data_IF_001242503813
#
_entry.id   IF_001242503813
#
_cell.length_a   1.000
_cell.length_b   1.000
_cell.length_c   1.000
_cell.angle_alpha   90.00
_cell.angle_beta   90.00
_cell.angle_gamma   90.00
#
_symmetry.space_group_name_H-M   'P 1'
#
loop_
_entity.id
_entity.type
_entity.pdbx_description
1 polymer ?
#
# COMPACT_ATOMS: atom_id res chain seq x y z
N UNK A 1 29.10 -24.98 17.86
CA UNK A 1 27.90 -24.24 16.84
C UNK A 1 26.86 -23.53 17.94
N UNK A 2 26.71 -22.46 17.67
CA UNK A 2 25.79 -21.49 17.87
C UNK A 2 24.29 -22.24 17.73
N UNK A 3 23.36 -22.07 18.19
CA UNK A 3 21.90 -22.72 18.81
C UNK A 3 21.56 -21.37 16.89
N UNK A 4 21.08 -21.98 16.07
CA UNK A 4 20.07 -21.90 15.81
C UNK A 4 18.77 -20.27 15.93
N UNK A 5 18.73 -19.77 15.99
CA UNK A 5 17.91 -18.66 16.68
C UNK A 5 16.10 -18.93 15.86
N UNK A 6 14.94 -19.37 16.60
CA UNK A 6 14.21 -19.71 16.04
C UNK A 6 13.40 -19.04 15.59
N UNK A 7 12.86 -18.81 14.21
CA UNK A 7 12.32 -17.86 12.97
C UNK A 7 11.22 -17.34 14.03
N UNK A 8 10.37 -17.63 15.23
CA UNK A 8 9.56 -16.66 15.80
C UNK A 8 10.41 -15.68 16.68
N UNK A 9 11.52 -16.29 17.04
CA UNK A 9 12.61 -15.21 18.02
C UNK A 9 13.86 -14.53 17.11
N UNK A 10 13.52 -14.53 16.07
CA UNK A 10 14.20 -13.42 15.06
C UNK A 10 12.77 -12.89 14.36
N UNK A 11 11.61 -12.75 14.40
CA UNK A 11 10.70 -12.13 14.27
C UNK A 11 10.42 -11.11 15.17
N UNK A 12 10.22 -11.75 16.89
CA UNK A 12 10.38 -10.73 18.35
C UNK A 12 11.32 -10.11 17.99
N UNK A 13 12.20 -9.96 17.73
CA UNK A 13 13.32 -9.27 17.92
C UNK A 13 13.18 -8.35 16.98
N UNK A 14 13.00 -8.20 15.68
CA UNK A 14 12.72 -7.32 14.43
C UNK A 14 11.51 -6.71 14.90
N UNK A 15 10.25 -7.35 15.55
CA UNK A 15 9.68 -6.48 15.84
C UNK A 15 10.14 -5.44 16.93
N UNK A 16 10.34 -5.90 17.88
CA UNK A 16 11.03 -5.15 19.14
C UNK A 16 11.94 -3.50 18.80
N UNK A 17 12.93 -4.36 17.26
CA UNK A 17 13.53 -3.61 17.14
C UNK A 17 12.71 -1.82 16.05
N UNK A 18 11.56 -2.32 15.67
CA UNK A 18 10.49 -1.70 14.86
C UNK A 18 9.98 -0.90 15.85
N UNK A 19 9.34 -0.87 17.19
CA UNK A 19 8.97 -0.58 18.08
C UNK A 19 9.92 0.23 19.00
N UNK A 20 11.25 -0.10 19.05
CA UNK A 20 12.18 0.98 19.62
C UNK A 20 12.52 2.03 18.56
N UNK A 21 12.46 2.38 17.35
CA UNK A 21 12.44 3.34 16.54
C UNK A 21 11.14 4.47 16.49
N UNK A 22 12.29 5.49 16.96
CA UNK A 22 11.61 6.90 16.77
C UNK A 22 10.30 6.80 15.65
N UNK A 23 9.23 6.58 16.31
CA UNK A 23 8.02 6.32 15.44
C UNK A 23 7.83 8.18 14.79
N UNK A 24 7.12 8.66 13.42
CA UNK A 24 6.64 9.53 12.62
C UNK A 24 5.58 9.73 13.95
N UNK A 25 5.18 10.95 14.07
CA UNK A 25 3.64 11.47 14.81
C UNK A 25 2.94 10.64 13.88
N UNK A 26 3.03 10.53 11.77
CA UNK A 26 1.85 10.36 11.42
C UNK A 26 2.33 9.18 10.05
N UNK A 27 1.75 8.32 9.80
CA UNK A 27 1.85 7.37 8.70
C UNK A 27 2.33 8.59 7.53
N UNK A 28 3.19 7.80 6.45
CA UNK A 28 4.10 8.79 5.38
C UNK A 28 3.07 9.56 4.39
N UNK A 29 1.97 8.90 4.57
CA UNK A 29 1.10 9.41 3.35
C UNK A 29 0.19 10.18 3.94
N UNK A 30 0.24 10.92 4.93
CA UNK A 30 0.04 11.82 5.88
C UNK A 30 0.67 13.37 5.92
N UNK A 31 2.23 13.17 5.52
CA UNK A 31 3.16 13.37 5.71
C UNK A 31 3.32 14.69 4.35
N UNK A 32 3.14 15.94 4.67
CA UNK A 32 3.13 16.87 3.40
C UNK A 32 4.64 16.52 2.84
N UNK A 33 5.46 16.70 3.60
CA UNK A 33 6.87 16.90 3.66
C UNK A 33 7.73 15.44 2.91
N UNK A 34 7.34 15.00 3.29
CA UNK A 34 7.83 13.26 2.37
C UNK A 34 7.03 13.30 1.19
N UNK A 35 5.44 13.65 1.22
CA UNK A 35 5.00 13.19 -0.49
C UNK A 35 4.40 14.37 -1.09
N UNK A 36 4.49 15.81 -0.70
CA UNK A 36 3.94 16.73 -1.24
C UNK A 36 2.10 16.65 -0.92
N UNK A 37 1.67 17.47 -2.50
CA UNK A 37 0.29 17.54 -2.71
C UNK A 37 -0.43 16.44 -2.06
N UNK A 38 -0.24 15.12 -2.22
CA UNK A 38 -0.41 13.66 -2.03
C UNK A 38 -0.79 13.21 -0.66
N UNK A 39 -0.39 14.01 0.10
CA UNK A 39 -0.62 13.99 1.47
C UNK A 39 -2.17 13.96 1.62
N UNK A 40 -2.82 12.95 2.80
CA UNK A 40 -3.86 13.26 3.16
C UNK A 40 -4.07 13.88 4.33
N UNK A 41 -5.17 14.52 4.43
CA UNK A 41 -4.90 14.99 6.17
C UNK A 41 -5.73 14.02 6.94
N UNK A 42 -5.05 14.24 8.24
CA UNK A 42 -5.29 12.96 9.52
C UNK A 42 -7.02 12.86 10.13
N UNK A 43 -7.18 13.74 10.22
CA UNK A 43 -8.53 14.50 10.45
C UNK A 43 -10.10 13.75 9.32
N UNK A 44 -9.38 14.03 8.35
CA UNK A 44 -10.28 13.76 7.20
C UNK A 44 -10.36 12.00 6.63
N UNK A 45 -9.28 11.76 7.30
CA UNK A 45 -8.74 10.31 6.76
C UNK A 45 -9.62 9.48 7.99
N UNK A 46 -9.29 10.14 9.67
CA UNK A 46 -10.27 9.90 10.44
C UNK A 46 -11.48 9.41 10.31
N UNK A 47 -12.31 10.71 9.49
CA UNK A 47 -13.40 10.26 9.45
C UNK A 47 -13.77 9.66 8.48
N UNK A 48 -12.67 8.76 7.69
CA UNK A 48 -13.36 8.21 6.35
C UNK A 48 -13.73 9.20 5.28
N UNK A 49 -13.32 10.12 5.42
CA UNK A 49 -14.15 11.32 3.66
C UNK A 49 -13.79 10.35 2.80
N UNK A 50 -14.91 10.49 1.87
CA UNK A 50 -14.47 9.89 0.32
C UNK A 50 -13.61 10.22 -0.53
N UNK A 51 -13.21 11.20 -0.72
CA UNK A 51 -12.63 12.16 -1.28
C UNK A 51 -11.03 11.96 -0.71
N UNK A 52 -10.71 11.85 0.49
CA UNK A 52 -9.57 11.90 1.16
C UNK A 52 -8.96 10.04 0.85
N UNK A 53 -10.28 9.03 1.06
CA UNK A 53 -9.98 7.66 0.84
C UNK A 53 -9.73 7.68 -0.36
N UNK A 54 -10.06 8.12 -1.57
CA UNK A 54 -9.69 8.25 -3.27
C UNK A 54 -8.33 8.76 -3.06
N UNK A 55 -7.77 9.49 -2.48
CA UNK A 55 -6.34 10.35 -2.79
C UNK A 55 -5.43 9.17 -2.17
N UNK A 56 -6.09 8.70 -1.29
CA UNK A 56 -5.05 7.81 -0.18
C UNK A 56 -4.84 6.39 -1.26
N UNK A 57 -5.98 6.04 -2.23
CA UNK A 57 -5.91 5.14 -2.74
C UNK A 57 -4.88 5.44 -3.97
N UNK A 58 -4.91 6.59 -4.79
CA UNK A 58 -4.20 6.53 -5.24
C UNK A 58 -2.56 7.25 -5.14
N UNK A 59 -2.23 7.75 -3.94
CA UNK A 59 -1.02 7.83 -3.28
C UNK A 59 -0.18 6.69 -3.47
N UNK A 60 -0.93 5.12 -2.94
CA UNK A 60 -0.81 3.93 -2.41
C UNK A 60 -0.57 3.18 -3.17
N UNK A 61 -1.51 3.39 -4.94
CA UNK A 61 -1.01 3.07 -5.87
C UNK A 61 -0.11 2.85 -6.47
N UNK A 62 0.77 4.57 -6.46
CA UNK A 62 1.44 4.85 -6.75
C UNK A 62 3.10 3.64 -6.63
N UNK A 63 2.89 3.16 -5.77
CA UNK A 63 4.39 2.41 -5.23
C UNK A 63 4.57 0.98 -5.39
N UNK A 64 4.71 1.05 -6.98
CA UNK A 64 4.63 -0.18 -7.83
C UNK A 64 5.87 0.15 -8.47
N UNK A 65 6.38 -1.20 -9.01
CA UNK A 65 7.88 -0.78 -9.91
C UNK A 65 9.08 0.26 -9.46
N UNK A 66 9.05 0.57 -8.74
CA UNK A 66 9.94 1.64 -8.21
C UNK A 66 10.14 1.39 -6.62
N UNK A 67 11.50 1.62 -6.29
CA UNK A 67 12.09 2.03 -4.67
C UNK A 67 11.21 3.18 -3.97
N UNK A 68 10.46 2.65 -2.70
CA UNK A 68 9.19 3.85 -2.14
C UNK A 68 10.10 5.23 -1.73
N UNK A 69 11.52 5.25 -1.84
CA UNK A 69 12.29 6.76 -1.74
C UNK A 69 12.24 7.32 -2.89
N UNK A 70 11.80 6.79 -4.29
CA UNK A 70 11.65 7.50 -5.53
C UNK A 70 10.65 7.67 -5.47
N UNK A 71 9.42 6.95 -5.37
CA UNK A 71 7.86 7.19 -5.32
C UNK A 71 7.88 8.77 -4.52
N UNK A 72 8.20 8.46 -3.25
CA UNK A 72 7.97 9.65 -2.65
C UNK A 72 8.75 10.58 -2.72
N UNK A 73 9.80 10.79 -3.45
CA UNK A 73 10.28 12.04 -3.94
C UNK A 73 9.56 12.29 -5.51
N UNK A 74 9.08 11.61 -5.96
CA UNK A 74 8.13 11.56 -7.19
C UNK A 74 7.30 12.76 -7.12
N UNK A 75 6.62 11.95 -6.18
CA UNK A 75 5.00 12.54 -5.46
C UNK A 75 5.32 14.28 -4.74
N UNK A 76 6.51 14.11 -4.18
CA UNK A 76 7.07 15.33 -3.82
C UNK A 76 7.31 16.62 -4.86
N UNK A 77 7.95 16.26 -5.65
CA UNK A 77 8.32 17.22 -6.58
C UNK A 77 6.57 17.67 -7.80
N UNK A 78 6.08 16.48 -7.59
CA UNK A 78 4.45 16.45 -8.87
C UNK A 78 3.56 17.76 -8.06
N UNK A 79 3.56 19.07 -8.87
CA UNK A 79 2.91 20.15 -8.51
C UNK A 79 1.23 19.90 -8.46
N UNK A 80 0.97 20.92 -7.19
CA UNK A 80 -0.47 20.80 -6.72
C UNK A 80 -1.82 20.43 -7.86
N UNK A 81 -1.49 21.45 -8.99
CA UNK A 81 -2.06 20.88 -10.08
C UNK A 81 -2.35 19.70 -11.01
N UNK A 82 -0.87 18.97 -10.82
CA UNK A 82 -0.92 17.41 -11.17
C UNK A 82 -1.48 16.35 -10.40
N UNK A 83 -1.59 16.96 -8.87
CA UNK A 83 -2.26 15.85 -7.89
C UNK A 83 -3.82 15.87 -8.02
N UNK A 84 -4.19 17.37 -8.92
CA UNK A 84 -5.51 17.28 -9.08
C UNK A 84 -6.39 16.48 -10.06
N UNK A 85 -5.81 16.71 -10.70
CA UNK A 85 -5.14 15.52 -12.30
C UNK A 85 -6.30 14.82 -11.91
N UNK A 86 -4.79 14.13 -11.02
CA UNK A 86 -5.09 12.24 -11.01
C UNK A 86 -5.61 11.56 -9.39
N UNK A 87 -5.74 12.50 -9.00
CA UNK A 87 -6.55 12.32 -6.71
C UNK A 87 -7.37 12.99 -6.35
N UNK A 88 -7.70 13.84 -7.20
CA UNK A 88 -8.89 14.38 -6.51
C UNK A 88 -10.51 13.98 -7.22
N UNK A 89 -10.62 13.31 -6.44
CA UNK A 89 -12.16 12.76 -6.42
C UNK A 89 -13.24 13.85 -7.73
N UNK A 90 -13.48 15.02 -7.32
CA UNK A 90 -14.71 15.70 -7.62
C UNK A 90 -14.29 16.25 -9.13
N UNK A 91 -12.76 16.76 -9.04
CA UNK A 91 -12.27 17.29 -10.60
C UNK A 91 -12.40 16.05 -11.08
N UNK A 92 -11.98 14.77 -10.89
CA UNK A 92 -12.11 13.36 -11.52
C UNK A 92 -13.73 13.16 -12.47
N UNK A 93 -14.43 13.29 -11.13
CA UNK A 93 -16.19 13.35 -11.48
C UNK A 93 -16.16 13.89 -12.54
N UNK A 94 -15.80 15.27 -12.53
CA UNK A 94 -16.54 16.32 -13.34
C UNK A 94 -15.67 15.96 -14.95
N UNK A 95 -14.72 15.75 -14.52
CA UNK A 95 -13.87 15.20 -16.02
C UNK A 95 -14.26 14.27 -16.71
N UNK A 96 -14.75 13.11 -15.93
CA UNK A 96 -15.47 12.01 -16.52
C UNK A 96 -16.81 12.18 -16.80
N UNK A 97 -17.88 12.92 -16.24
CA UNK A 97 -18.70 13.49 -16.85
C UNK A 97 -19.07 14.15 -18.09
N UNK A 98 -18.52 15.12 -17.98
CA UNK A 98 -18.32 16.06 -18.82
C UNK A 98 -17.58 15.77 -20.36
N UNK A 99 -17.22 14.58 -20.43
CA UNK A 99 -16.24 13.76 -21.64
C UNK A 99 -17.63 12.93 -22.67
N UNK A 100 -17.66 13.23 -23.65
CA UNK A 100 -18.42 12.37 -24.28
C UNK A 100 -17.95 11.09 -25.28
N UNK A 101 -16.72 10.38 -24.58
CA UNK A 101 -16.16 9.11 -24.51
C UNK A 101 -16.94 8.50 -24.19
N UNK A 102 -17.37 7.18 -25.42
CA UNK A 102 -18.19 6.06 -24.88
C UNK A 102 -17.36 5.17 -23.75
N UNK A 103 -15.83 4.84 -23.42
CA UNK A 103 -15.28 4.29 -22.60
C UNK A 103 -15.73 5.04 -21.37
N UNK A 104 -15.69 6.23 -21.20
CA UNK A 104 -16.18 6.68 -19.58
C UNK A 104 -17.34 6.70 -18.91
N UNK A 105 -18.84 5.72 -19.77
CA UNK A 105 -19.82 5.69 -19.36
C UNK A 105 -20.20 4.52 -18.37
N UNK A 106 -19.26 3.84 -18.31
CA UNK A 106 -19.39 2.70 -17.08
C UNK A 106 -18.05 1.58 -17.05
N UNK A 107 -17.58 1.51 -15.97
CA UNK A 107 -16.33 0.87 -15.30
C UNK A 107 -16.30 -1.18 -16.51
N UNK A 108 -17.17 -1.34 -17.22
CA UNK A 108 -16.66 -2.49 -18.10
C UNK A 108 -16.92 -1.82 -19.73
N UNK A 109 -17.39 -0.97 -20.06
CA UNK A 109 -16.79 0.06 -21.06
C UNK A 109 -16.09 0.55 -21.57
N UNK A 110 -15.22 1.09 -20.30
CA UNK A 110 -13.94 1.34 -19.35
C UNK A 110 -12.76 0.26 -20.22
N UNK A 111 -12.75 -0.42 -19.19
CA UNK A 111 -11.77 -1.90 -19.74
C UNK A 111 -12.13 -2.22 -21.17
N UNK A 112 -12.93 -2.13 -21.64
CA UNK A 112 -12.97 -2.67 -23.02
C UNK A 112 -12.76 -1.86 -24.10
N UNK A 113 -12.82 -0.62 -23.97
CA UNK A 113 -12.63 0.43 -24.39
C UNK A 113 -11.43 1.32 -24.70
N UNK A 114 -11.36 2.09 -23.52
CA UNK A 114 -9.61 2.79 -23.33
C UNK A 114 -8.97 2.33 -23.32
N UNK A 115 -7.92 2.61 -24.79
CA UNK A 115 -7.30 2.29 -25.20
C UNK A 115 -5.83 3.21 -25.56
N UNK A 116 -6.36 4.46 -24.69
CA UNK A 116 -4.97 5.22 -24.27
C UNK A 116 -3.58 4.62 -23.58
N UNK A 117 -2.94 4.83 -24.38
CA UNK A 117 -1.15 4.51 -24.39
C UNK A 117 0.05 5.48 -24.52
N UNK A 118 1.26 5.30 -24.26
CA UNK A 118 2.45 5.99 -24.29
C UNK A 118 2.98 5.31 -25.27
N UNK A 119 3.60 6.26 -26.75
CA UNK A 119 4.65 6.12 -27.25
C UNK A 119 5.37 6.74 -27.54
N UNK A 120 6.32 6.64 -26.84
CA UNK A 120 7.77 7.37 -27.23
C UNK A 120 6.79 8.49 -26.05
N UNK A 121 7.18 10.38 -26.30
CA UNK A 121 6.72 11.31 -25.72
C UNK A 121 5.52 11.45 -26.13
N UNK A 122 4.55 10.63 -27.03
CA UNK A 122 3.09 11.06 -27.56
C UNK A 122 2.27 9.76 -26.89
N UNK A 123 1.54 10.43 -25.87
CA UNK A 123 0.09 10.63 -25.30
C UNK A 123 -1.04 10.06 -25.95
N UNK A 124 -1.85 9.11 -26.87
CA UNK A 124 -2.81 9.61 -27.49
C UNK A 124 -3.83 7.93 -26.88
N UNK A 125 -4.81 7.75 -28.00
CA UNK A 125 -5.74 6.41 -27.98
C UNK A 125 -6.20 6.67 -29.71
N UNK A 126 -6.50 5.34 -29.93
CA UNK A 126 -6.87 5.49 -31.57
C UNK A 126 -9.04 6.02 -31.30
N UNK A 127 -9.50 5.59 -29.98
CA UNK A 127 -10.89 5.76 -30.16
C UNK A 127 -11.39 7.54 -30.10
N UNK A 128 -10.38 8.25 -29.83
CA UNK A 128 -10.87 9.38 -29.82
C UNK A 128 -9.29 10.64 -29.44
N UNK A 129 -8.72 10.50 -30.96
CA UNK A 129 -7.43 11.09 -31.19
C UNK A 129 -7.07 12.37 -31.55
N UNK A 130 -5.86 12.78 -30.59
CA UNK A 130 -5.85 14.39 -30.27
C UNK A 130 -7.04 14.78 -29.33
N UNK A 131 -7.90 14.66 -29.30
CA UNK A 131 -8.78 14.84 -27.72
C UNK A 131 -8.30 14.99 -26.97
N UNK A 132 -8.67 15.95 -26.24
CA UNK A 132 -8.40 16.38 -24.77
C UNK A 132 -8.82 15.14 -23.95
N UNK A 133 -8.64 14.77 -22.76
CA UNK A 133 -8.95 13.75 -22.02
C UNK A 133 -8.34 12.96 -21.12
N UNK A 134 -8.60 13.38 -19.83
CA UNK A 134 -8.43 13.62 -18.52
C UNK A 134 -7.21 12.41 -18.38
N UNK A 135 -7.66 10.80 -19.00
CA UNK A 135 -6.60 9.77 -19.05
C UNK A 135 -5.36 10.16 -19.83
N UNK A 136 -5.62 10.94 -20.57
CA UNK A 136 -4.37 11.10 -21.06
C UNK A 136 -3.15 12.46 -20.34
N UNK A 137 -3.77 13.24 -19.53
CA UNK A 137 -3.44 13.94 -18.65
C UNK A 137 -2.63 13.47 -17.69
N UNK A 138 -3.73 12.22 -17.04
CA UNK A 138 -3.44 11.28 -15.75
C UNK A 138 -2.10 10.53 -16.59
N UNK A 139 -1.89 10.14 -17.91
CA UNK A 139 -0.84 9.22 -18.16
C UNK A 139 0.20 10.27 -18.02
N UNK A 140 0.11 11.44 -18.54
CA UNK A 140 1.35 12.49 -18.67
C UNK A 140 2.11 13.12 -17.15
N UNK A 141 0.89 13.01 -16.06
CA UNK A 141 1.39 13.46 -14.51
C UNK A 141 1.86 12.12 -14.36
N UNK A 142 1.51 10.89 -14.26
CA UNK A 142 2.08 9.76 -13.50
C UNK A 142 3.71 9.56 -14.03
N UNK A 143 3.92 9.93 -15.46
CA UNK A 143 5.15 10.10 -16.59
C UNK A 143 5.39 8.27 -16.44
N UNK A 144 5.29 7.48 -16.13
CA UNK A 144 5.35 6.08 -15.95
C UNK A 144 4.52 5.05 -16.06
N UNK A 145 4.67 4.12 -17.09
CA UNK A 145 4.06 2.62 -17.38
C UNK A 145 2.92 3.68 -18.82
N UNK A 146 2.57 3.15 -19.58
CA UNK A 146 2.41 3.88 -21.05
C UNK A 146 0.92 4.21 -20.87
N UNK A 147 -0.24 3.06 -19.50
CA UNK A 147 -1.25 3.41 -19.49
C UNK A 147 -1.89 3.30 -17.85
N UNK A 148 -0.59 4.01 -17.18
CA UNK A 148 -1.03 4.15 -15.47
C UNK A 148 -1.75 5.46 -15.27
N UNK A 149 -2.39 6.50 -16.15
CA UNK A 149 -3.12 7.37 -16.62
C UNK A 149 -4.97 6.79 -16.13
N UNK A 150 -5.01 5.11 -17.06
CA UNK A 150 -6.84 4.78 -16.50
C UNK A 150 -6.54 4.34 -15.19
N UNK A 151 -5.87 4.16 -14.32
CA UNK A 151 -5.84 3.94 -12.39
C UNK A 151 -6.82 4.73 -12.34
N UNK A 152 -6.95 6.35 -11.88
CA UNK A 152 -7.77 6.75 -11.58
C UNK A 152 -9.24 6.84 -11.48
N UNK A 153 -9.66 6.84 -13.17
CA UNK A 153 -10.63 6.55 -13.53
C UNK A 153 -11.13 5.69 -13.66
N UNK A 154 -10.70 4.04 -13.89
CA UNK A 154 -11.15 2.66 -13.21
C UNK A 154 -11.11 2.79 -11.83
N UNK A 155 -10.40 3.46 -11.01
CA UNK A 155 -11.15 3.46 -9.57
C UNK A 155 -12.22 3.68 -9.38
N UNK A 156 -12.56 5.06 -10.06
CA UNK A 156 -13.83 6.01 -9.91
C UNK A 156 -14.96 4.89 -10.51
N UNK A 157 -15.00 4.53 -11.74
CA UNK A 157 -16.17 4.18 -12.07
C UNK A 157 -16.37 3.06 -11.36
N UNK A 158 -15.57 1.70 -10.98
CA UNK A 158 -15.50 0.49 -9.90
C UNK A 158 -15.77 0.56 -8.76
N UNK A 159 -15.84 1.48 -8.10
CA UNK A 159 -15.63 1.88 -6.55
C UNK A 159 -16.45 3.41 -6.17
N UNK A 160 -16.11 4.26 -6.70
CA UNK A 160 -16.56 5.47 -6.34
C UNK A 160 -17.37 6.12 -6.65
N UNK A 161 -17.98 5.79 -8.07
CA UNK A 161 -19.24 6.02 -8.62
C UNK A 161 -20.68 5.32 -7.70
N UNK A 162 -20.63 4.30 -7.65
CA UNK A 162 -21.51 3.62 -6.80
C UNK A 162 -21.52 3.81 -5.24
N UNK A 163 -20.39 4.49 -4.87
CA UNK A 163 -20.37 5.02 -3.19
C UNK A 163 -19.02 4.18 -2.92
N UNK A 164 -17.90 4.83 -2.19
CA UNK A 164 -16.85 2.98 -1.73
C UNK A 164 -17.76 2.65 -0.18
N UNK A 165 -18.89 3.60 0.69
CA UNK A 165 -19.34 3.21 1.55
C UNK A 165 -20.16 2.24 1.24
N UNK A 166 -21.06 2.55 0.16
CA UNK A 166 -22.05 1.61 -0.68
C UNK A 166 -21.83 0.18 -0.88
N UNK A 167 -20.24 -0.01 -1.51
CA UNK A 167 -19.40 -1.24 -1.63
C UNK A 167 -19.30 -1.52 -0.08
N UNK A 168 -19.21 -0.88 0.95
CA UNK A 168 -18.35 -1.85 1.93
C UNK A 168 -19.31 -1.89 2.82
N UNK A 169 -20.88 -1.50 2.93
CA UNK A 169 -22.00 -1.45 3.56
C UNK A 169 -22.62 -2.85 2.98
N UNK A 170 -22.45 -3.14 0.90
CA UNK A 170 -23.00 -4.46 0.79
C UNK A 170 -22.27 -5.73 1.60
N UNK A 171 -20.44 -5.72 1.28
CA UNK A 171 -19.75 -6.76 2.15
C UNK A 171 -19.80 -6.96 3.45
N UNK A 172 -20.47 -5.48 4.48
CA UNK A 172 -20.16 -5.90 5.73
C UNK A 172 -22.00 -6.48 6.20
N UNK A 173 -22.58 -6.41 4.83
CA UNK A 173 -23.86 -7.34 5.16
C UNK A 173 -23.59 -8.46 4.23
N UNK A 174 -22.99 -8.73 4.21
CA UNK A 174 -23.11 -10.42 3.12
C UNK A 174 -21.99 -11.13 4.13
N UNK A 175 -21.45 -10.68 4.83
CA UNK A 175 -20.19 -10.98 6.13
C UNK A 175 -20.04 -10.91 6.98
N UNK A 176 -19.81 -11.94 7.81
CA UNK A 176 -20.19 -11.51 9.38
C UNK A 176 -18.90 -11.35 10.17
N UNK A 177 -17.68 -12.09 9.53
CA UNK A 177 -16.08 -12.30 10.24
C UNK A 177 -15.41 -10.94 9.43
N UNK A 178 -15.23 -10.17 10.44
CA UNK A 178 -14.25 -8.79 10.24
C UNK A 178 -13.19 -9.12 9.33
N UNK A 179 -12.34 -9.88 9.78
CA UNK A 179 -11.11 -10.12 8.54
C UNK A 179 -11.60 -10.90 7.18
N UNK A 180 -12.57 -11.84 7.14
CA UNK A 180 -13.51 -11.92 5.57
C UNK A 180 -13.62 -10.88 4.98
N UNK A 181 -14.15 -9.94 5.38
CA UNK A 181 -14.91 -8.42 5.16
C UNK A 181 -13.56 -7.85 4.72
N UNK A 182 -12.58 -7.88 5.50
CA UNK A 182 -11.00 -7.52 4.74
C UNK A 182 -10.84 -7.88 3.12
N UNK A 183 -10.54 -9.35 3.28
CA UNK A 183 -10.04 -10.08 1.93
C UNK A 183 -11.61 -9.53 1.12
N UNK A 184 -12.55 -9.39 1.30
CA UNK A 184 -13.51 -9.66 0.08
C UNK A 184 -13.23 -7.73 -0.49
N UNK A 185 -13.04 -7.06 0.18
CA UNK A 185 -12.54 -5.89 -0.30
C UNK A 185 -11.50 -5.92 -0.52
N UNK A 186 -10.34 -6.51 -0.65
CA UNK A 186 -9.81 -6.26 -1.28
C UNK A 186 -9.24 -7.18 -2.54
N UNK A 187 -10.42 -7.96 -2.93
CA UNK A 187 -10.78 -8.85 -4.27
C UNK A 187 -11.12 -7.74 -4.70
N UNK A 188 -12.15 -6.90 -4.12
CA UNK A 188 -12.86 -5.90 -5.06
C UNK A 188 -12.19 -4.69 -5.27
N UNK A 189 -11.04 -4.30 -4.34
CA UNK A 189 -10.21 -3.27 -5.00
C UNK A 189 -9.01 -3.70 -5.69
N UNK A 190 -9.08 -5.10 -6.19
CA UNK A 190 -7.69 -5.63 -7.17
C UNK A 190 -8.15 -5.85 -8.51
N UNK A 191 -9.53 -5.40 -8.44
CA UNK A 191 -10.36 -5.28 -10.10
C UNK A 191 -9.96 -4.24 -10.93
N UNK A 192 -9.26 -3.14 -10.07
CA UNK A 192 -9.14 -1.70 -10.65
C UNK A 192 -7.79 -1.95 -11.36
N UNK A 193 -7.84 -0.95 -12.62
CA UNK A 193 -6.63 -1.28 -13.01
C UNK A 193 -5.28 -0.71 -12.60
N UNK A 194 -4.70 -1.45 -13.17
CA UNK A 194 -3.09 -1.59 -12.42
C UNK A 194 -2.77 -1.93 -10.87
N UNK A 195 -4.04 -1.91 -10.30
CA UNK A 195 -3.56 -2.39 -8.72
C UNK A 195 -4.12 -4.09 -8.84
N UNK A 196 -3.25 -5.01 -8.61
CA UNK A 196 -3.28 -6.06 -8.23
C UNK A 196 -3.42 -6.58 -6.50
N UNK A 197 -3.83 -7.76 -5.92
CA UNK A 197 -3.91 -7.97 -4.68
C UNK A 197 -2.84 -7.45 -3.70
N UNK A 198 -1.35 -6.97 -3.85
CA UNK A 198 -0.79 -6.68 -3.51
C UNK A 198 -1.11 -4.88 -3.53
N UNK A 199 -1.09 -4.37 -3.85
CA UNK A 199 -1.62 -3.29 -3.28
C UNK A 199 -3.01 -3.09 -3.20
N UNK A 200 -4.10 -3.71 -3.43
CA UNK A 200 -5.80 -3.58 -2.61
C UNK A 200 -5.13 -3.94 -1.30
N UNK A 201 -4.30 -5.23 -0.99
CA UNK A 201 -4.11 -5.17 0.20
C UNK A 201 -3.34 -4.36 1.16
N UNK A 202 -2.42 -3.53 0.80
CA UNK A 202 -1.60 -2.02 1.11
C UNK A 202 -2.54 -0.91 1.39
N UNK A 203 -3.81 -1.13 0.39
CA UNK A 203 -5.01 0.00 0.84
C UNK A 203 -5.59 -0.66 1.79
N UNK A 204 -6.46 -1.73 1.78
CA UNK A 204 -7.37 -1.81 3.00
C UNK A 204 -7.00 -2.65 4.20
N UNK A 205 -5.95 -2.80 4.09
CA UNK A 205 -4.81 -2.27 5.47
C UNK A 205 -4.61 -1.13 6.00
N UNK A 206 -4.51 0.05 5.53
CA UNK A 206 -4.13 1.35 5.57
C UNK A 206 -5.11 1.70 6.51
N UNK A 207 -6.29 1.24 5.79
CA UNK A 207 -7.78 1.55 6.44
C UNK A 207 -8.73 0.64 7.86
N UNK A 208 -7.83 -0.02 8.05
CA UNK A 208 -8.17 -1.71 8.75
C UNK A 208 -7.12 -2.05 9.68
N UNK A 209 -6.42 -1.57 9.74
CA UNK A 209 -5.04 -2.03 10.91
C UNK A 209 -4.57 -1.12 11.83
N UNK A 210 -5.33 -0.77 13.45
CA UNK A 210 -4.84 0.12 14.11
C UNK A 210 -3.72 -0.26 14.54
N UNK A 211 -3.05 -1.13 14.83
CA UNK A 211 -1.56 -1.21 15.22
C UNK A 211 -0.71 -0.02 14.38
N UNK A 212 -1.40 0.03 12.97
CA UNK A 212 -0.14 0.62 12.02
C UNK A 212 0.33 1.87 12.13
N UNK A 213 -1.38 2.75 12.31
CA UNK A 213 -1.84 4.06 12.40
C UNK A 213 -3.03 4.33 13.38
N UNK A 214 -2.80 3.84 14.87
CA UNK A 214 -3.77 4.27 15.50
C UNK A 214 -4.69 5.54 15.23
N UNK A 215 -6.05 5.12 15.21
CA UNK A 215 -7.29 6.51 14.53
C UNK A 215 -7.26 7.43 13.97
N UNK A 216 -6.32 6.21 12.79
CA UNK A 216 -5.96 6.56 11.25
C UNK A 216 -7.16 5.56 10.52
N UNK A 217 -7.87 4.62 10.91
CA UNK A 217 -8.29 3.81 10.52
C UNK A 217 -9.62 3.28 10.73
N UNK A 218 -10.41 4.16 9.63
CA UNK A 218 -11.92 4.65 9.67
C UNK A 218 -12.98 3.38 9.29
N UNK A 219 -12.29 2.03 8.85
CA UNK A 219 -12.85 0.99 8.64
C UNK A 219 -13.00 -0.19 9.89
N UNK A 220 -11.82 0.44 11.04
CA UNK A 220 -11.57 -0.95 11.86
C UNK A 220 -13.34 -0.34 12.73
N UNK A 221 -13.79 -1.27 14.33
CA UNK A 221 -13.52 -2.61 13.94
C UNK A 221 -14.73 -3.78 13.62
N UNK A 222 -14.63 -2.44 11.74
CA UNK A 222 -16.19 -3.25 11.12
C UNK A 222 -15.35 -4.19 10.27
N UNK A 223 -14.29 -3.69 9.83
CA UNK A 223 -13.46 -4.39 8.69
C UNK A 223 -12.23 -4.62 9.43
N UNK A 224 -11.49 -6.16 9.77
CA UNK A 224 -10.09 -6.29 10.84
C UNK A 224 -9.03 -6.43 9.77
N UNK A 225 -8.11 -5.51 9.28
CA UNK A 225 -7.09 -5.63 8.21
C UNK A 225 -5.77 -6.47 9.17
N UNK A 226 -6.18 -6.85 10.31
CA UNK A 226 -4.42 -7.22 10.64
C UNK A 226 -4.08 -8.91 10.40
N UNK A 227 -4.93 -9.25 9.72
CA UNK A 227 -4.50 -10.63 8.70
C UNK A 227 -3.90 -10.09 7.69
N UNK A 228 -4.25 -9.26 7.02
CA UNK A 228 -4.09 -8.42 5.19
C UNK A 228 -2.13 -8.32 5.29
N UNK A 229 -1.76 -9.65 5.36
CA UNK A 229 -0.09 -9.38 4.88
C UNK A 229 0.64 -9.06 4.01
N UNK A 230 1.22 -7.86 3.06
CA UNK A 230 1.69 -7.33 2.28
C UNK A 230 3.17 -8.38 1.86
N UNK A 231 3.49 -9.03 0.89
CA UNK A 231 4.34 -9.56 1.04
C UNK A 231 5.23 -9.17 -0.33
N UNK A 232 6.04 -7.96 0.14
CA UNK A 232 6.93 -7.18 -0.93
C UNK A 232 8.22 -8.18 -1.30
N UNK A 233 9.15 -7.35 -2.03
CA UNK A 233 10.53 -8.46 -2.47
C UNK A 233 11.56 -8.26 -1.06
N UNK A 234 11.60 -7.56 -0.05
CA UNK A 234 11.87 -7.38 0.89
C UNK A 234 11.52 -8.00 2.01
N UNK A 235 10.25 -8.41 1.83
CA UNK A 235 9.55 -9.69 3.25
C UNK A 235 9.69 -10.65 2.83
N UNK A 236 9.92 -10.83 1.13
CA UNK A 236 9.75 -12.58 0.69
C UNK A 236 11.44 -12.47 1.29
N UNK A 237 12.03 -11.68 0.72
CA UNK A 237 13.57 -12.43 0.99
C UNK A 237 13.92 -12.86 2.95
N UNK A 238 13.35 -11.53 3.35
CA UNK A 238 13.35 -12.31 4.84
C UNK A 238 12.36 -13.45 5.19
N UNK A 239 11.62 -13.91 4.77
CA UNK A 239 10.59 -14.95 5.15
C UNK A 239 12.01 -16.42 4.63
N UNK A 240 12.09 -16.02 3.19
CA UNK A 240 12.84 -17.28 2.73
C UNK A 240 14.26 -17.13 3.23
N UNK A 241 14.53 -16.87 4.15
CA UNK A 241 16.07 -16.81 4.94
C UNK A 241 15.64 -17.30 6.06
N UNK A 242 14.25 -16.89 6.89
CA UNK A 242 14.07 -18.00 7.87
C UNK A 242 13.30 -18.91 7.72
N UNK A 243 12.47 -19.86 6.91
CA UNK A 243 12.07 -20.81 6.04
C UNK A 243 12.89 -22.06 6.48
N UNK A 244 12.58 -22.98 6.46
CA UNK A 244 13.40 -24.04 5.67
C UNK A 244 13.72 -24.42 4.04
N UNK A 245 14.21 -24.72 3.92
CA UNK A 245 14.88 -24.99 2.42
C UNK A 245 14.03 -25.91 1.93
N UNK A 246 13.53 -25.70 0.26
CA UNK A 246 12.78 -25.96 -0.48
C UNK A 246 11.35 -25.53 0.12
N UNK A 247 10.73 -24.58 0.77
CA UNK A 247 9.37 -24.13 1.11
C UNK A 247 8.94 -23.48 -0.03
N UNK A 248 7.65 -23.92 -0.61
CA UNK A 248 7.38 -22.84 -1.93
C UNK A 248 7.33 -21.21 -1.39
N UNK A 249 7.99 -20.71 -2.56
CA UNK A 249 8.16 -19.54 -2.86
C UNK A 249 6.64 -18.84 -3.70
N UNK A 250 5.54 -18.87 -3.27
CA UNK A 250 4.40 -18.58 -3.79
C UNK A 250 3.86 -17.23 -2.88
N UNK A 251 3.35 -16.61 -3.36
CA UNK A 251 2.67 -14.89 -2.45
C UNK A 251 2.30 -15.67 -1.36
N UNK A 252 1.31 -16.66 -1.73
CA UNK A 252 0.38 -17.07 -0.48
C UNK A 252 1.00 -18.11 0.73
N UNK A 253 2.06 -18.90 -0.16
CA UNK A 253 2.78 -19.90 0.99
C UNK A 253 3.34 -18.56 2.02
N UNK A 254 3.83 -17.46 1.83
CA UNK A 254 5.08 -16.60 2.24
C UNK A 254 4.14 -15.99 2.94
N UNK A 255 2.94 -15.41 2.88
CA UNK A 255 1.99 -14.83 3.49
C UNK A 255 1.26 -15.97 4.89
N UNK A 256 0.53 -16.71 4.57
CA UNK A 256 0.57 -17.98 5.14
C UNK A 256 1.34 -18.53 6.53
N UNK A 257 2.79 -18.48 5.85
CA UNK A 257 3.78 -18.63 6.98
C UNK A 257 3.97 -17.41 8.09
N UNK A 258 3.69 -16.11 7.33
CA UNK A 258 4.24 -15.32 8.39
C UNK A 258 3.23 -15.06 9.62
N UNK A 259 1.58 -15.54 9.06
CA UNK A 259 0.74 -15.40 9.94
C UNK A 259 0.67 -16.73 10.91
N UNK A 260 1.27 -17.70 10.66
CA UNK A 260 1.55 -19.08 11.92
C UNK A 260 2.88 -18.29 12.47
N UNK A 261 3.90 -17.86 11.82
CA UNK A 261 4.47 -17.62 12.72
C UNK A 261 4.24 -16.35 13.59
N UNK A 262 3.35 -15.35 13.34
CA UNK A 262 2.67 -14.42 14.06
C UNK A 262 1.70 -14.66 15.01
N UNK A 263 1.08 -15.92 14.80
CA UNK A 263 0.35 -16.42 16.12
C UNK A 263 0.52 -17.29 16.90
N UNK A 264 2.24 -17.29 16.97
CA UNK A 264 3.29 -17.60 18.50
C UNK A 264 3.60 -16.45 18.97
N UNK A 265 3.29 -15.22 18.86
CA UNK A 265 3.68 -14.01 19.50
C UNK A 265 2.75 -13.14 20.00
N UNK A 266 2.73 -13.04 21.33
CA UNK A 266 1.69 -12.23 21.92
C UNK A 266 2.34 -10.78 21.54
N UNK A 267 1.67 -9.95 20.80
CA UNK A 267 2.51 -8.50 20.71
C UNK A 267 2.25 -7.74 22.07
N UNK A 268 1.16 -7.83 23.15
CA UNK A 268 0.75 -7.36 24.44
C UNK A 268 1.93 -7.35 25.31
N UNK A 269 2.77 -8.26 25.16
CA UNK A 269 4.29 -8.82 25.52
C UNK A 269 5.41 -7.59 25.20
N UNK A 270 5.41 -7.28 24.36
CA UNK A 270 6.32 -6.23 23.40
C UNK A 270 5.57 -4.85 23.57
N UNK A 271 4.18 -4.33 24.41
CA UNK A 271 4.62 -2.80 24.19
C UNK A 271 3.35 -2.78 24.61
N UNK A 272 2.90 -1.37 25.57
CA UNK A 272 1.16 -1.47 25.61
C UNK A 272 0.42 -0.71 24.47
N UNK A 273 -0.78 -1.06 24.67
CA UNK A 273 -1.76 -0.76 23.35
C UNK A 273 -1.60 -1.38 22.05
N UNK A 274 -0.75 -2.09 22.34
CA UNK A 274 -0.20 -3.93 20.98
C UNK A 274 -1.80 -4.43 21.31
N UNK A 275 -2.48 -4.85 19.98
CA UNK A 275 -2.90 -6.30 19.91
C UNK A 275 -2.49 -7.46 20.47
N UNK A 276 -3.06 -8.53 20.64
CA UNK A 276 -2.60 -9.70 21.09
C UNK A 276 -1.62 -10.35 20.01
N UNK A 277 -2.51 -10.20 18.40
CA UNK A 277 -2.24 -10.64 17.22
C UNK A 277 -2.27 -9.35 15.82
N UNK A 278 -1.24 -9.62 15.37
CA UNK A 278 -1.08 -8.80 14.34
C UNK A 278 -0.49 -9.24 13.11
N UNK A 279 -0.17 -10.21 12.53
CA UNK A 279 0.74 -10.24 11.37
C UNK A 279 0.95 -9.36 10.39
N UNK A 280 0.17 -8.44 9.98
CA UNK A 280 0.58 -7.26 9.50
C UNK A 280 1.21 -6.38 10.07
N UNK A 281 1.30 -6.17 11.46
CA UNK A 281 2.21 -5.42 12.32
C UNK A 281 3.61 -5.70 12.16
N UNK A 282 3.61 -7.85 12.21
CA UNK A 282 4.81 -7.92 12.63
C UNK A 282 5.49 -8.16 10.48
N UNK A 283 4.64 -7.96 9.40
CA UNK A 283 5.31 -8.10 8.08
C UNK A 283 5.54 -6.63 8.40
N UNK A 284 5.27 -5.68 8.95
CA UNK A 284 5.77 -3.93 8.79
C UNK A 284 6.98 -3.83 9.49
N UNK A 285 7.08 -4.53 10.68
CA UNK A 285 8.86 -4.21 11.08
C UNK A 285 9.39 -5.58 9.85
N UNK A 286 8.94 -6.13 9.49
CA UNK A 286 10.06 -6.90 8.60
C UNK A 286 10.46 -6.12 7.52
N UNK A 287 9.11 -5.30 6.44
CA UNK A 287 9.76 -4.17 5.71
C UNK A 287 10.59 -3.50 6.23
N UNK A 288 10.45 -2.62 7.08
CA UNK A 288 11.00 -1.75 7.50
C UNK A 288 12.72 -2.03 8.11
N UNK A 289 12.88 -3.10 8.92
CA UNK A 289 13.65 -3.71 9.07
C UNK A 289 14.63 -4.13 7.99
N UNK A 290 14.25 -4.73 6.90
CA UNK A 290 14.76 -5.38 5.55
C UNK A 290 14.89 -4.16 4.69
N UNK A 291 14.08 -3.21 4.91
CA UNK A 291 14.32 -1.84 3.94
C UNK A 291 15.56 -1.66 3.74
N UNK A 292 16.85 -1.61 3.19
CA UNK A 292 18.31 -1.19 3.25
C UNK A 292 17.89 0.86 3.05
N UNK A 293 16.87 0.50 1.45
CA UNK A 293 17.06 1.86 0.72
C UNK A 293 15.80 2.69 1.73
N UNK A 294 15.34 2.48 2.62
CA UNK A 294 14.58 3.33 3.41
C UNK A 294 15.51 3.72 4.60
N UNK A 295 16.18 2.71 5.01
CA UNK A 295 16.60 2.57 6.28
C UNK A 295 17.79 4.30 6.17
N UNK A 296 18.41 4.03 5.11
CA UNK A 296 19.51 4.84 4.63
C UNK A 296 19.04 6.11 4.01
N UNK A 297 17.75 6.20 3.64
CA UNK A 297 17.28 7.60 3.61
C UNK A 297 16.54 8.07 5.12
N UNK A 298 16.56 7.32 6.27
CA UNK A 298 15.72 8.07 7.69
C UNK A 298 17.12 8.06 8.14
N UNK A 299 19.11 8.05 7.68
CA UNK A 299 19.68 8.32 8.52
C UNK A 299 20.09 7.51 9.03
N UNK A 300 19.65 5.70 9.14
CA UNK A 300 20.00 4.57 9.81
C UNK A 300 21.08 4.47 10.26
N UNK A 301 21.80 4.74 11.56
CA UNK A 301 23.56 4.54 12.36
C UNK A 301 23.86 3.07 11.79
N UNK A 302 22.64 1.94 11.52
CA UNK A 302 23.53 0.59 11.10
C UNK A 302 24.49 0.69 9.75
N UNK A 303 23.98 1.50 8.92
CA UNK A 303 24.30 1.96 7.68
C UNK A 303 25.57 2.02 7.71
N UNK A 304 26.25 2.62 8.65
CA UNK A 304 28.44 2.73 8.85
C UNK A 304 28.52 1.88 9.71
N UNK A 305 28.08 1.41 10.37
CA UNK A 305 29.13 0.00 11.43
C UNK A 305 29.55 -1.23 10.93
N UNK A 306 30.99 -1.34 11.17
CA UNK A 306 31.21 -2.52 10.84
C UNK A 306 30.98 -3.91 11.91
N UNK A 307 30.32 -3.37 12.53
CA UNK A 307 29.54 -4.76 13.48
C UNK A 307 28.13 -4.60 13.95
N UNK A 308 27.65 -5.91 14.30
CA UNK A 308 26.07 -5.59 14.96
C UNK A 308 25.73 -5.48 15.88
N UNK A 309 24.99 -4.46 15.77
CA UNK A 309 24.01 -3.70 17.37
C UNK A 309 23.54 -4.84 18.21
N UNK A 310 23.42 -5.16 19.26
CA UNK A 310 22.53 -5.81 20.03
C UNK A 310 21.12 -5.99 19.70
N UNK A 311 20.63 -5.04 18.69
CA UNK A 311 19.21 -4.87 18.45
C UNK A 311 19.37 -5.78 17.00
N UNK A 312 20.27 -6.32 16.49
CA UNK A 312 20.32 -7.06 14.67
C UNK A 312 19.81 -7.98 14.83
N UNK A 313 18.71 -8.42 14.40
CA UNK A 313 18.94 -9.58 13.73
C UNK A 313 19.76 -9.78 12.41
N UNK A 314 20.91 -10.83 12.65
CA UNK A 314 21.57 -10.53 11.53
C UNK A 314 21.21 -11.58 10.27
N UNK A 315 20.73 -12.47 11.01
CA UNK A 315 20.31 -13.07 9.43
C UNK A 315 19.44 -12.33 8.76
N UNK A 316 18.94 -11.42 8.60
CA UNK A 316 17.68 -10.03 8.07
C UNK A 316 18.38 -9.20 7.75
N UNK A 317 19.49 -9.02 8.62
CA UNK A 317 20.18 -7.28 8.32
C UNK A 317 20.32 -6.95 7.04
N UNK A 318 20.24 -5.93 6.14
CA UNK A 318 20.64 -5.75 4.76
C UNK A 318 21.59 -4.85 4.68
N UNK A 319 22.69 -4.89 5.61
CA UNK A 319 23.64 -4.33 5.67
C UNK A 319 24.87 -5.22 6.29
N UNK A 320 24.42 -6.07 6.34
CA UNK A 320 25.53 -7.15 6.91
C UNK A 320 25.97 -7.83 5.26
N UNK A 321 26.96 -7.81 4.83
CA UNK A 321 27.21 -8.76 3.59
C UNK A 321 26.96 -10.07 3.80
N UNK A 322 26.26 -10.69 3.20
CA UNK A 322 26.02 -12.42 3.13
C UNK A 322 27.65 -13.00 2.13
#
# INVERSE_FOLDING_TARGET
MARRESAAGSLRRTVRWFLAQPRAALPFYCDAARIGSFAVEPKRLAAGEPGTVFRLFITLSMYQALRDVVIMRQQRELPRCSMRVVADARALKQAITSHRCAALRSAAAFEQGCDVSKSGAVIDCGRCPGAACHVKDATRVFHRMGDMGKLPTSAWLRVWEGGLHGLRARVCRAELSPTKRAALLVDEVAAIHRVGRKLATLFVSALSTPALAPGLTPWFPEVDGNELVVVDTNVARAIDALRRPGASRSYDARAEWLRRQAAKLDLRRLGPGLPAYSPRLVQEALYAFCSKSNRLAQGDACANRSTACRACVPALCPFLSR
#
